data_IF_582426635990
#
_entry.id   IF_582426635990
#
_cell.length_a   1.000
_cell.length_b   1.000
_cell.length_c   1.000
_cell.angle_alpha   90.00
_cell.angle_beta   90.00
_cell.angle_gamma   90.00
#
_symmetry.space_group_name_H-M   'P 1'
#
loop_
_entity.id
_entity.type
_entity.pdbx_description
1 polymer ?
#
# COMPACT_ATOMS: atom_id res chain seq x y z
N UNK A 1 -14.48 -10.17 9.93
CA UNK A 1 -14.53 -8.74 9.54
C UNK A 1 -14.86 -8.29 7.52
N UNK A 2 -15.37 -7.39 7.90
CA UNK A 2 -16.02 -7.23 6.18
C UNK A 2 -15.07 -6.20 5.66
N UNK A 3 -13.80 -5.84 5.46
CA UNK A 3 -13.33 -4.51 5.25
C UNK A 3 -13.07 -5.21 3.50
N UNK A 4 -13.15 -3.59 2.76
CA UNK A 4 -13.30 -3.30 1.36
C UNK A 4 -11.73 -3.51 1.24
N UNK A 5 -11.21 -4.40 0.38
CA UNK A 5 -9.96 -4.53 -0.41
C UNK A 5 -9.39 -3.52 -1.33
N UNK A 6 -8.32 -2.43 -0.72
CA UNK A 6 -8.20 -1.22 -1.61
C UNK A 6 -7.09 -1.27 -3.01
N UNK A 7 -6.20 -2.56 -1.85
CA UNK A 7 -5.15 -2.20 -2.92
C UNK A 7 -4.13 -3.47 -2.68
N UNK A 8 -3.19 -4.58 -3.33
CA UNK A 8 -2.36 -5.04 -3.15
C UNK A 8 -1.16 -4.21 -3.42
N UNK A 9 -0.29 -4.40 -2.35
CA UNK A 9 1.42 -4.06 -2.53
C UNK A 9 2.00 -5.37 -2.67
N UNK A 10 2.87 -5.27 -3.96
CA UNK A 10 3.75 -6.64 -3.59
C UNK A 10 4.93 -6.33 -3.95
N UNK A 11 6.17 -6.78 -3.09
CA UNK A 11 7.33 -6.26 -3.12
C UNK A 11 8.28 -7.04 -3.76
N UNK A 12 9.04 -7.12 -4.65
CA UNK A 12 9.57 -8.00 -5.46
C UNK A 12 11.26 -7.68 -4.75
N UNK A 13 11.79 -6.87 -4.34
CA UNK A 13 12.93 -6.03 -3.81
C UNK A 13 13.17 -7.25 -2.28
N UNK A 14 14.69 -7.69 -2.21
CA UNK A 14 14.56 -8.28 -0.58
C UNK A 14 14.94 -6.91 0.20
N UNK A 15 13.74 -6.40 0.65
CA UNK A 15 13.98 -5.50 1.69
C UNK A 15 14.03 -6.18 3.07
N UNK A 16 14.45 -5.63 4.12
CA UNK A 16 14.60 -6.13 5.14
C UNK A 16 13.25 -5.98 6.26
N UNK A 17 12.70 -7.06 6.84
CA UNK A 17 11.53 -7.23 7.55
C UNK A 17 11.27 -5.75 8.21
N UNK A 18 11.99 -5.10 9.15
CA UNK A 18 11.72 -4.21 9.88
C UNK A 18 11.53 -3.01 8.50
N UNK A 19 12.05 -2.48 7.85
CA UNK A 19 11.42 -1.55 6.71
C UNK A 19 10.57 -1.54 6.02
N UNK A 20 9.30 -3.12 6.35
CA UNK A 20 8.05 -3.67 6.37
C UNK A 20 7.29 -2.92 7.18
N UNK A 21 7.80 -3.86 8.32
CA UNK A 21 7.09 -3.10 9.48
C UNK A 21 6.86 -2.03 9.48
N UNK A 22 7.64 -1.09 9.36
CA UNK A 22 7.95 0.39 9.19
C UNK A 22 6.31 0.61 8.00
N UNK A 23 6.13 0.56 7.08
CA UNK A 23 5.01 0.94 5.81
C UNK A 23 3.63 0.32 6.95
N UNK A 24 3.86 -0.93 7.14
CA UNK A 24 2.82 -1.86 8.15
C UNK A 24 1.87 -0.74 9.37
N UNK A 25 3.39 -0.32 9.63
CA UNK A 25 3.27 0.40 10.86
C UNK A 25 2.43 2.02 11.13
N UNK A 26 3.09 2.63 9.82
CA UNK A 26 2.35 3.45 9.30
C UNK A 26 0.88 3.51 8.90
N UNK A 27 0.56 2.77 7.95
CA UNK A 27 -0.67 2.18 7.91
C UNK A 27 -1.61 2.01 8.54
N UNK A 28 -1.34 1.40 9.94
CA UNK A 28 -1.82 0.87 10.99
C UNK A 28 -2.28 2.20 11.97
N UNK A 29 -1.53 2.96 12.28
CA UNK A 29 -1.47 4.55 12.93
C UNK A 29 -2.23 4.91 12.02
N UNK A 30 -2.88 4.93 10.66
CA UNK A 30 -4.14 5.33 9.71
C UNK A 30 -5.23 4.72 9.89
N UNK A 31 -5.31 3.69 10.94
CA UNK A 31 -5.95 2.86 11.18
C UNK A 31 -6.53 2.48 10.09
N UNK A 32 -5.74 1.88 8.99
CA UNK A 32 -5.88 1.05 8.05
C UNK A 32 -5.25 -0.17 8.11
N UNK A 33 -6.03 -1.47 8.23
CA UNK A 33 -5.80 -2.75 8.38
C UNK A 33 -4.94 -3.86 7.30
N UNK A 34 -4.25 -3.96 7.69
CA UNK A 34 -3.05 -4.55 6.73
C UNK A 34 -3.03 -6.48 7.15
N UNK A 35 -3.29 -6.92 6.20
CA UNK A 35 -3.38 -8.28 5.98
C UNK A 35 -2.28 -8.62 5.02
N UNK A 36 -1.44 -9.37 5.49
CA UNK A 36 0.46 -9.66 5.13
C UNK A 36 -0.49 -11.63 4.35
N UNK A 37 0.32 -11.25 3.37
CA UNK A 37 0.06 -12.87 2.60
C UNK A 37 1.02 -13.30 3.63
N UNK A 38 0.19 -15.05 3.96
CA UNK A 38 0.63 -16.00 5.13
C UNK A 38 1.92 -16.58 3.76
N UNK A 39 1.77 -16.66 2.43
CA UNK A 39 2.91 -17.28 1.88
C UNK A 39 4.48 -16.00 1.72
N UNK A 40 5.04 -16.12 2.66
CA UNK A 40 6.52 -15.45 2.52
C UNK A 40 7.09 -16.59 1.58
N UNK A 41 7.30 -16.04 0.03
CA UNK A 41 8.39 -16.37 -0.93
C UNK A 41 9.62 -15.74 -0.63
N UNK A 42 10.41 -16.87 -0.24
CA UNK A 42 12.05 -16.21 -0.18
C UNK A 42 12.20 -15.15 -1.64
N UNK A 43 12.39 -13.75 -1.23
CA UNK A 43 12.47 -12.73 -2.65
C UNK A 43 11.11 -12.22 -2.47
N UNK A 44 9.80 -12.27 -2.24
CA UNK A 44 8.87 -11.53 -2.79
C UNK A 44 7.74 -11.51 -1.23
N UNK A 45 7.96 -10.15 -1.04
CA UNK A 45 6.78 -9.74 0.19
C UNK A 45 5.35 -9.40 -0.48
N UNK A 46 4.31 -9.89 -0.29
CA UNK A 46 3.06 -9.42 -0.64
C UNK A 46 2.47 -9.00 0.85
N UNK A 47 2.00 -7.41 0.72
CA UNK A 47 0.99 -6.97 1.89
C UNK A 47 -0.10 -6.30 1.10
N UNK A 48 -1.12 -6.69 1.44
CA UNK A 48 -2.39 -6.86 1.12
C UNK A 48 -3.23 -5.24 2.23
N UNK A 49 -3.75 -4.75 1.12
CA UNK A 49 -4.31 -3.26 2.51
C UNK A 49 -5.80 -3.53 2.35
N UNK A 50 -6.01 -3.52 3.43
CA UNK A 50 -7.55 -3.65 3.72
C UNK A 50 -8.43 -2.77 4.06
N UNK A 51 -8.81 -1.63 3.56
CA UNK A 51 -9.86 -0.62 4.15
C UNK A 51 -11.06 -1.24 5.06
N UNK A 52 -10.85 -1.13 6.03
CA UNK A 52 -11.91 -1.12 7.24
C UNK A 52 -13.12 0.01 7.51
N UNK A 53 -14.36 -0.16 6.51
CA UNK A 53 -14.69 0.87 6.71
C UNK A 53 -15.62 0.71 7.95
N UNK A 54 -15.95 1.57 8.71
CA UNK A 54 -16.57 1.81 9.90
C UNK A 54 -18.55 2.32 9.84
N UNK A 55 -19.18 1.68 9.03
CA UNK A 55 -20.78 2.02 8.81
C UNK A 55 -20.93 2.88 7.45
N UNK A 56 -22.15 2.47 6.84
CA UNK A 56 -23.25 2.64 5.90
C UNK A 56 -22.93 4.15 5.04
N UNK A 57 -23.02 3.78 3.96
CA UNK A 57 -23.52 4.32 3.15
C UNK A 57 -22.26 6.04 2.59
N UNK A 58 -21.82 6.84 3.76
CA UNK A 58 -20.38 7.78 3.61
C UNK A 58 -19.19 6.77 3.14
N UNK A 59 -19.21 5.07 2.89
CA UNK A 59 -18.35 4.11 2.63
C UNK A 59 -17.14 5.08 1.35
N UNK A 60 -17.95 5.93 0.23
CA UNK A 60 -17.06 6.03 -1.04
C UNK A 60 -16.48 7.29 -0.65
N UNK A 61 -16.34 8.32 0.30
CA UNK A 61 -15.99 9.35 0.61
C UNK A 61 -14.58 9.28 1.68
N UNK A 62 -15.22 8.30 2.50
CA UNK A 62 -13.98 7.07 3.38
C UNK A 62 -13.19 6.45 3.15
N UNK A 63 -13.28 5.93 1.13
CA UNK A 63 -12.60 5.11 0.73
C UNK A 63 -11.72 5.99 -0.19
N UNK A 64 -11.67 6.84 -0.15
CA UNK A 64 -10.87 8.14 -1.26
C UNK A 64 -10.23 8.35 -0.11
N UNK A 65 -10.91 8.81 1.16
CA UNK A 65 -9.90 9.57 2.11
C UNK A 65 -8.42 8.29 2.73
N UNK A 66 -9.46 7.05 2.90
CA UNK A 66 -8.32 5.85 2.92
C UNK A 66 -7.30 5.47 1.92
N UNK A 67 -7.47 5.97 0.19
CA UNK A 67 -6.59 5.79 -1.03
C UNK A 67 -5.45 7.28 -0.20
N UNK A 68 -6.34 8.43 0.13
CA UNK A 68 -4.99 9.34 -0.05
C UNK A 68 -4.34 8.74 1.23
N UNK A 69 -4.73 8.40 2.43
CA UNK A 69 -3.72 8.28 3.33
C UNK A 69 -3.04 6.69 3.21
N UNK A 70 -3.12 6.20 2.13
CA UNK A 70 -2.27 4.50 1.85
C UNK A 70 -1.24 5.47 1.07
N UNK A 71 -1.47 6.24 0.17
CA UNK A 71 -0.65 6.74 -1.09
C UNK A 71 0.29 7.73 -0.61
N UNK A 72 -0.09 8.39 1.26
CA UNK A 72 1.49 8.89 1.47
C UNK A 72 2.01 8.61 2.50
N UNK A 73 1.33 7.22 2.72
CA UNK A 73 2.29 6.39 3.25
C UNK A 73 3.26 5.56 2.69
N UNK A 74 3.05 5.39 1.49
CA UNK A 74 3.59 4.57 0.61
C UNK A 74 4.49 5.79 0.21
N UNK A 75 4.42 6.97 -0.33
CA UNK A 75 5.10 7.56 -0.89
C UNK A 75 6.68 8.13 0.44
N UNK A 76 5.59 8.51 1.50
CA UNK A 76 6.84 8.79 2.57
C UNK A 76 7.76 7.26 3.30
N UNK A 77 7.70 6.29 2.94
CA UNK A 77 8.37 5.40 2.84
C UNK A 77 9.07 4.82 1.94
N UNK A 78 8.74 4.77 0.64
CA UNK A 78 9.68 4.81 -0.76
C UNK A 78 10.87 6.01 -0.24
N UNK A 79 10.36 7.26 -0.26
CA UNK A 79 11.74 8.35 0.24
C UNK A 79 12.57 8.01 1.39
N UNK A 80 11.71 7.03 2.62
CA UNK A 80 13.17 6.71 3.66
C UNK A 80 13.36 5.48 3.49
N UNK A 81 13.42 4.66 2.31
CA UNK A 81 14.00 3.70 1.47
C UNK A 81 14.96 4.27 0.63
N UNK A 82 14.78 5.63 -0.34
CA UNK A 82 15.93 6.16 -0.92
C UNK A 82 17.02 6.63 -0.42
N UNK A 83 16.54 7.13 0.89
CA UNK A 83 17.52 8.48 2.08
C UNK A 83 18.37 6.91 2.75
N UNK A 84 17.99 5.94 2.49
CA UNK A 84 19.17 4.88 2.78
C UNK A 84 19.62 4.56 1.71
N UNK A 85 19.41 4.71 -0.03
CA UNK A 85 20.41 4.13 -0.86
C UNK A 85 18.99 2.93 -1.22
N UNK A 86 18.33 3.01 -1.02
CA UNK A 86 17.38 1.28 -1.00
C UNK A 86 16.41 1.81 -2.09
N UNK A 87 16.57 1.22 -3.07
CA UNK A 87 15.58 1.59 -4.36
C UNK A 87 14.23 0.38 -4.43
N UNK A 88 13.02 0.46 -4.15
CA UNK A 88 11.65 -0.24 -4.10
C UNK A 88 11.43 -1.01 -5.09
N UNK A 89 11.63 -2.19 -5.47
CA UNK A 89 11.07 -3.15 -6.56
C UNK A 89 9.27 -3.87 -6.03
N UNK A 90 8.72 -2.96 -7.10
CA UNK A 90 7.30 -3.65 -6.43
C UNK A 90 6.06 -2.84 -6.86
N UNK A 91 5.04 -3.56 -6.83
CA UNK A 91 3.99 -2.81 -7.63
C UNK A 91 2.56 -2.63 -6.69
N UNK A 92 1.82 -1.93 -6.94
CA UNK A 92 0.33 -1.72 -6.74
C UNK A 92 -0.60 -2.46 -7.58
N UNK A 93 -1.23 -3.79 -6.71
CA UNK A 93 -2.06 -4.45 -8.14
C UNK A 93 -3.53 -4.25 -7.03
N UNK A 94 -4.74 -4.16 -8.71
CA UNK A 94 -5.99 -4.28 -7.84
C UNK A 94 -6.70 -5.06 -9.16
N UNK A 95 -7.51 -6.00 -8.57
CA UNK A 95 -8.54 -6.52 -9.67
C UNK A 95 -9.04 -6.05 -10.89
N UNK A 96 -9.01 -4.40 -11.08
CA UNK A 96 -9.57 -3.73 -12.08
C UNK A 96 -8.69 -2.72 -12.88
N UNK A 97 -7.45 -2.52 -12.58
CA UNK A 97 -6.41 -1.31 -12.27
C UNK A 97 -5.04 -2.21 -12.63
N UNK A 98 -4.66 -1.56 -13.94
CA UNK A 98 -3.03 -1.74 -14.04
C UNK A 98 -2.57 -1.79 -13.30
N UNK A 99 -1.22 -2.71 -12.81
CA UNK A 99 -0.30 -2.37 -12.04
C UNK A 99 0.24 -1.62 -12.57
N UNK A 100 0.40 -0.57 -10.87
CA UNK A 100 1.79 0.78 -11.05
C UNK A 100 2.78 0.14 -10.71
N UNK A 101 3.79 0.30 -11.16
CA UNK A 101 5.11 0.08 -10.80
C UNK A 101 6.23 1.00 -9.83
N UNK A 102 5.94 0.97 -8.11
CA UNK A 102 6.67 1.37 -7.67
C UNK A 102 8.24 1.61 -7.60
N UNK A 103 8.91 1.44 -8.38
CA UNK A 103 10.23 1.82 -8.72
C UNK A 103 10.16 2.96 -9.78
N UNK A 104 9.02 3.01 -10.20
CA UNK A 104 9.22 4.11 -11.72
C UNK A 104 8.15 5.28 -11.25
N UNK A 105 7.09 5.14 -10.36
CA UNK A 105 5.73 5.76 -10.38
C UNK A 105 6.42 7.50 -9.57
N UNK A 106 5.94 8.48 -10.25
CA UNK A 106 6.06 9.57 -9.18
C UNK A 106 5.07 9.48 -8.15
N UNK A 107 4.77 10.08 -6.79
CA UNK A 107 4.25 10.83 -5.61
C UNK A 107 3.21 10.64 -6.26
N UNK A 108 2.51 11.63 -7.18
CA UNK A 108 1.10 11.67 -7.62
C UNK A 108 0.93 10.87 -8.78
N UNK A 109 1.58 9.82 -9.28
CA UNK A 109 0.84 8.82 -10.19
C UNK A 109 0.61 7.99 -8.81
N UNK A 110 0.84 8.21 -7.84
CA UNK A 110 0.82 6.36 -6.93
C UNK A 110 -0.67 7.17 -6.13
N UNK A 111 -0.84 8.52 -5.90
CA UNK A 111 -2.21 9.51 -5.09
C UNK A 111 -3.04 9.02 -6.02
N UNK A 112 -2.83 9.40 -7.82
CA UNK A 112 -3.69 9.12 -8.47
C UNK A 112 -3.99 7.76 -8.76
N UNK A 113 -3.36 6.80 -8.73
CA UNK A 113 -3.70 5.38 -8.78
C UNK A 113 -4.66 4.99 -7.67
N UNK A 114 -4.25 5.21 -6.54
CA UNK A 114 -5.02 4.99 -5.18
C UNK A 114 -6.40 5.61 -5.66
N UNK A 115 -6.74 6.90 -6.42
CA UNK A 115 -8.07 7.41 -5.97
C UNK A 115 -9.13 7.10 -7.57
N UNK A 116 -8.84 6.32 -8.11
CA UNK A 116 -9.01 5.00 -8.94
C UNK A 116 -10.35 4.67 -8.91
N UNK A 117 -11.23 5.22 -9.07
CA UNK A 117 -12.61 4.67 -8.95
C UNK A 117 -12.91 4.03 -10.34
#
# INVERSE_FOLDING_TARGET
MSGIPLCRIVISSPLPTSDLELLETSLQISSIEVQKSPSRFIGVDDLMVVATLLGGVAATADLIECGIKVGKAINNWRRQLREKGIEVEGRLEHPKYLPLDLSKATDEEIEAWLSQK
#
